data_IF_255779677329
#
_entry.id   IF_255779677329
#
_cell.length_a   1.000
_cell.length_b   1.000
_cell.length_c   1.000
_cell.angle_alpha   90.00
_cell.angle_beta   90.00
_cell.angle_gamma   90.00
#
_symmetry.space_group_name_H-M   'P 1'
#
loop_
_entity.id
_entity.type
_entity.pdbx_description
1 polymer ?
#
# COMPACT_ATOMS: atom_id res chain seq x y z
N UNK A 1 -18.91 -4.96 -1.82
CA UNK A 1 -17.80 -4.83 -1.66
C UNK A 1 -17.20 -3.75 -3.27
N UNK A 2 -15.55 -3.38 -2.59
CA UNK A 2 -15.33 -2.25 -3.50
C UNK A 2 -14.82 -2.73 -3.87
N UNK A 3 -14.02 -2.24 -5.15
CA UNK A 3 -12.78 -2.39 -5.80
C UNK A 3 -12.15 -1.00 -5.41
N UNK A 4 -10.84 -0.61 -5.45
CA UNK A 4 -9.42 0.37 -4.88
C UNK A 4 -8.38 0.35 -5.76
N UNK A 5 -8.30 1.74 -5.98
CA UNK A 5 -6.54 2.00 -6.52
C UNK A 5 -6.08 3.23 -5.86
N UNK A 6 -5.09 2.86 -5.01
CA UNK A 6 -4.70 3.75 -3.82
C UNK A 6 -2.77 4.65 -5.17
N UNK A 7 -2.29 5.99 -5.05
CA UNK A 7 -1.48 5.97 -5.17
C UNK A 7 -0.88 7.45 -4.27
N UNK A 8 0.12 7.15 -3.48
CA UNK A 8 0.38 7.76 -2.39
C UNK A 8 2.47 8.34 -2.64
N UNK A 9 2.40 9.10 -2.20
CA UNK A 9 4.17 9.58 -2.19
C UNK A 9 4.54 10.13 -0.96
N UNK A 10 5.83 9.87 -0.43
CA UNK A 10 6.13 11.16 0.64
C UNK A 10 7.48 11.56 -0.06
N UNK A 11 8.09 12.39 0.56
CA UNK A 11 9.12 12.76 -0.04
C UNK A 11 9.69 13.99 1.48
N UNK A 12 11.15 14.02 1.50
CA UNK A 12 11.53 14.63 2.55
C UNK A 12 12.27 16.35 2.22
N UNK A 13 11.88 17.50 2.20
CA UNK A 13 11.99 18.79 1.87
C UNK A 13 11.75 19.51 0.45
N UNK A 14 12.06 20.22 0.08
CA UNK A 14 11.74 20.65 -1.26
C UNK A 14 10.61 19.71 -2.46
N UNK A 15 9.79 20.46 -3.35
CA UNK A 15 9.19 19.64 -4.05
C UNK A 15 9.96 18.76 -5.39
N UNK A 16 10.99 19.39 -5.77
CA UNK A 16 12.16 18.77 -6.36
C UNK A 16 12.98 17.18 -5.58
N UNK A 17 12.86 17.02 -4.91
CA UNK A 17 13.31 16.04 -3.54
C UNK A 17 12.59 15.20 -3.86
N UNK A 18 11.32 14.87 -4.74
CA UNK A 18 10.40 13.57 -5.08
C UNK A 18 11.01 12.46 -6.03
N UNK A 19 11.26 11.25 -5.29
CA UNK A 19 11.94 10.08 -5.92
C UNK A 19 10.92 8.96 -5.91
N UNK A 20 11.54 7.80 -7.00
CA UNK A 20 10.84 6.47 -6.59
C UNK A 20 11.10 5.73 -5.18
N UNK A 21 10.02 5.81 -4.65
CA UNK A 21 10.06 4.88 -3.43
C UNK A 21 10.92 3.85 -3.59
N UNK A 22 11.51 2.94 -2.79
CA UNK A 22 12.35 1.94 -2.34
C UNK A 22 12.23 1.54 -1.14
N UNK A 23 12.81 -0.12 -0.85
CA UNK A 23 12.44 -0.91 0.25
C UNK A 23 14.12 -1.69 0.00
N UNK A 24 15.18 -1.27 1.15
CA UNK A 24 16.15 -1.62 1.50
C UNK A 24 16.68 -2.84 2.55
N UNK A 25 17.16 -3.69 2.17
CA UNK A 25 17.53 -5.10 2.25
C UNK A 25 19.12 -4.73 2.75
N UNK A 26 19.42 -4.38 3.98
CA UNK A 26 21.20 -4.49 4.50
C UNK A 26 21.54 -5.85 5.06
N UNK A 27 22.56 -6.45 4.23
CA UNK A 27 23.02 -7.72 5.22
C UNK A 27 24.49 -7.44 4.66
N UNK A 28 25.09 -7.44 5.75
CA UNK A 28 27.01 -6.63 5.78
C UNK A 28 27.10 -7.82 4.90
N UNK A 29 27.87 -7.67 4.07
CA UNK A 29 28.81 -6.08 3.84
C UNK A 29 27.96 -5.28 2.48
N UNK A 30 26.55 -5.86 2.41
CA UNK A 30 25.64 -5.42 1.03
C UNK A 30 24.44 -4.84 1.43
N UNK A 31 24.05 -3.66 0.61
CA UNK A 31 22.95 -3.33 0.68
C UNK A 31 22.29 -3.28 -0.44
N UNK A 32 21.07 -4.01 -0.59
CA UNK A 32 19.93 -4.23 -1.95
C UNK A 32 19.00 -2.89 -1.73
N UNK A 33 18.98 -2.12 -3.10
CA UNK A 33 17.40 -1.32 -2.63
C UNK A 33 16.72 -1.43 -3.95
N UNK A 34 15.61 -2.21 -2.95
CA UNK A 34 14.30 -2.77 -4.69
C UNK A 34 13.66 -1.85 -5.02
N UNK A 35 12.53 -1.48 -6.14
CA UNK A 35 11.89 -0.30 -6.43
C UNK A 35 10.44 -0.91 -5.80
N UNK A 36 9.92 -0.34 -4.99
CA UNK A 36 8.75 -0.53 -4.77
C UNK A 36 7.52 -0.78 -5.49
N UNK A 37 6.38 -1.12 -5.49
CA UNK A 37 5.81 -0.86 -6.42
C UNK A 37 4.45 0.30 -6.75
N UNK A 38 4.11 0.58 -7.81
CA UNK A 38 3.70 1.80 -8.22
C UNK A 38 4.24 2.63 -9.30
N UNK A 39 4.07 3.92 -10.10
CA UNK A 39 4.33 4.78 -11.00
C UNK A 39 5.04 5.75 -10.61
N UNK A 40 5.86 6.01 -11.55
CA UNK A 40 6.75 7.59 -11.11
C UNK A 40 7.37 7.58 -9.47
N UNK A 41 7.22 8.52 -9.36
CA UNK A 41 7.23 8.77 -7.97
C UNK A 41 6.25 8.41 -6.69
N UNK A 42 5.11 7.85 -7.35
CA UNK A 42 4.27 7.12 -6.51
C UNK A 42 4.30 6.14 -6.17
N UNK A 43 4.21 5.31 -4.68
CA UNK A 43 3.87 3.90 -4.23
C UNK A 43 2.62 3.37 -4.51
N UNK A 44 2.09 2.51 -5.02
CA UNK A 44 1.14 2.24 -5.61
C UNK A 44 0.42 1.11 -5.20
N UNK A 45 -1.06 0.74 -5.07
CA UNK A 45 -1.33 -0.64 -4.64
C UNK A 45 -3.11 -0.31 -5.16
N UNK A 46 -3.43 -1.98 -5.61
CA UNK A 46 -4.87 -1.99 -5.72
C UNK A 46 -5.54 -3.40 -5.31
N UNK A 47 -6.91 -3.53 -5.17
CA UNK A 47 -7.41 -4.27 -4.15
C UNK A 47 -9.18 -4.21 -4.47
N UNK A 48 -9.62 -5.20 -3.74
CA UNK A 48 -10.54 -5.47 -3.06
C UNK A 48 -11.15 -5.30 -1.84
N UNK A 49 -12.58 -4.69 -0.71
CA UNK A 49 -12.57 -5.24 0.03
C UNK A 49 -14.05 -4.91 0.60
N UNK A 50 -14.01 -5.84 1.54
CA UNK A 50 -15.65 -5.95 2.15
C UNK A 50 -15.66 -4.80 2.84
N UNK A 51 -16.78 -4.76 2.88
CA UNK A 51 -17.55 -3.83 4.32
C UNK A 51 -18.51 -4.24 5.13
N UNK A 52 -18.81 -4.07 6.59
CA UNK A 52 -19.82 -4.72 6.93
C UNK A 52 -20.14 -3.91 8.24
N UNK A 53 -21.42 -3.84 8.77
CA UNK A 53 -21.70 -3.46 10.14
C UNK A 53 -21.94 -4.64 11.29
N UNK A 54 -21.06 -4.98 12.16
CA UNK A 54 -21.20 -6.41 13.34
C UNK A 54 -21.31 -5.45 14.21
N UNK A 55 -22.39 -5.96 15.22
CA UNK A 55 -22.35 -5.67 16.59
C UNK A 55 -22.54 -4.52 16.52
N UNK A 56 -22.85 -3.25 16.18
CA UNK A 56 -23.09 -1.55 16.08
C UNK A 56 -21.12 -1.32 15.60
N UNK A 57 -20.20 -2.28 15.12
CA UNK A 57 -18.89 -1.66 14.39
C UNK A 57 -18.82 -1.56 13.18
N UNK A 58 -18.30 -0.38 12.72
CA UNK A 58 -18.08 -0.80 11.11
C UNK A 58 -17.08 -0.97 10.76
N UNK A 59 -17.11 -2.41 10.06
CA UNK A 59 -16.06 -3.18 9.89
C UNK A 59 -15.30 -2.80 8.25
N UNK A 60 -14.03 -2.86 7.70
CA UNK A 60 -13.63 -2.95 6.87
C UNK A 60 -12.46 -3.76 6.59
N UNK A 61 -12.53 -4.69 5.78
CA UNK A 61 -11.58 -5.75 5.17
C UNK A 61 -11.27 -5.30 3.99
N UNK A 62 -9.77 -5.54 3.68
CA UNK A 62 -9.25 -5.39 2.73
C UNK A 62 -8.06 -5.87 2.13
N UNK A 63 -7.96 -6.36 0.56
CA UNK A 63 -6.94 -7.66 0.74
C UNK A 63 -6.31 -6.08 -0.81
N UNK A 64 -5.06 -6.13 -0.46
CA UNK A 64 -4.15 -4.99 -1.42
C UNK A 64 -3.09 -6.05 -2.18
N UNK A 65 -2.74 -5.65 -3.50
CA UNK A 65 -1.37 -5.70 -4.08
C UNK A 65 -0.82 -4.43 -4.17
N UNK A 66 0.31 -4.74 -4.14
CA UNK A 66 1.73 -3.65 -4.83
C UNK A 66 1.32 -3.47 -6.22
N UNK A 67 1.37 -2.15 -6.69
CA UNK A 67 1.55 -2.24 -8.33
C UNK A 67 2.75 -2.76 -8.63
N UNK A 68 3.63 -3.71 -7.98
CA UNK A 68 4.83 -4.64 -9.11
C UNK A 68 4.54 -5.40 -10.24
N UNK A 69 2.91 -5.79 -11.01
CA UNK A 69 2.58 -6.52 -11.70
C UNK A 69 1.64 -6.47 -11.69
N UNK A 70 0.65 -7.76 -12.32
CA UNK A 70 -1.09 -7.76 -12.11
C UNK A 70 -1.36 -8.60 -11.55
N UNK A 71 -1.58 -8.65 -10.12
CA UNK A 71 -2.30 -9.50 -9.12
C UNK A 71 -0.89 -9.90 -8.76
N UNK A 72 0.08 -9.81 -8.37
CA UNK A 72 1.62 -10.53 -8.54
C UNK A 72 2.09 -10.71 -7.12
N UNK A 73 2.19 -11.77 -6.44
CA UNK A 73 2.26 -12.21 -4.90
C UNK A 73 1.33 -11.92 -4.34
N UNK A 74 1.48 -12.16 -2.81
CA UNK A 74 0.62 -12.30 -1.98
C UNK A 74 -0.34 -10.98 -1.47
N UNK A 75 -1.39 -11.23 -1.41
CA UNK A 75 -2.30 -9.68 -0.78
C UNK A 75 -1.58 -9.67 0.72
N UNK A 76 -1.98 -8.29 0.66
CA UNK A 76 -1.81 -8.04 1.97
C UNK A 76 -2.77 -7.49 3.06
N UNK A 77 -3.48 -8.18 3.63
CA UNK A 77 -4.78 -7.78 4.56
C UNK A 77 -4.86 -6.72 5.34
N UNK A 78 -5.95 -5.99 5.62
CA UNK A 78 -6.20 -4.71 6.17
C UNK A 78 -7.32 -5.17 7.18
N UNK A 79 -7.89 -5.17 7.79
CA UNK A 79 -8.62 -4.91 8.93
C UNK A 79 -8.96 -3.95 9.83
N UNK A 80 -9.79 -3.22 9.72
CA UNK A 80 -10.07 -1.78 10.68
C UNK A 80 -11.74 -2.09 11.52
N UNK A 81 -11.92 -1.46 12.54
CA UNK A 81 -12.95 -1.62 12.97
C UNK A 81 -13.63 -0.13 13.76
N UNK A 82 -14.41 0.59 13.47
CA UNK A 82 -14.77 1.88 14.08
C UNK A 82 -16.30 1.76 14.41
N UNK A 83 -16.10 2.95 15.52
CA UNK A 83 -17.41 2.90 16.21
C UNK A 83 -18.21 4.49 15.55
N UNK A 84 -17.72 5.33 14.90
CA UNK A 84 -17.92 6.59 14.01
C UNK A 84 -17.48 6.18 12.39
N UNK A 85 -18.32 6.63 11.60
CA UNK A 85 -17.98 6.84 10.27
C UNK A 85 -17.46 8.27 9.82
#
# INVERSE_FOLDING_TARGET
>A
MVQFIDLGTAWNGAYDKLERPYVSYSSSPVTFRVKAGGIGPFAGGYGVGARSTLLGYFLRLDAGWQMNGFFKGKPQYHLAMGLDF
#
